data_IF_067489923953
#
_entry.id   IF_067489923953
#
_cell.length_a   1.000
_cell.length_b   1.000
_cell.length_c   1.000
_cell.angle_alpha   90.00
_cell.angle_beta   90.00
_cell.angle_gamma   90.00
#
_symmetry.space_group_name_H-M   'P 1'
#
loop_
_entity.id
_entity.type
_entity.pdbx_description
1 polymer ?
#
# COMPACT_ATOMS: atom_id res chain seq x y z
N UNK A 1 -13.30 -22.31 44.95
CA UNK A 1 -14.17 -22.70 43.66
C UNK A 1 -13.11 -22.06 42.59
N UNK A 2 -12.19 -23.22 42.21
CA UNK A 2 -11.12 -23.24 41.15
C UNK A 2 -11.78 -23.30 39.65
N UNK A 3 -11.75 -21.99 38.86
CA UNK A 3 -12.23 -22.22 37.62
C UNK A 3 -10.79 -22.36 37.18
N UNK A 4 -10.66 -23.58 36.52
CA UNK A 4 -9.66 -23.89 35.17
C UNK A 4 -9.77 -23.25 34.39
N UNK A 5 -9.24 -22.42 33.44
CA UNK A 5 -9.29 -21.42 31.91
C UNK A 5 -8.37 -22.99 31.44
N UNK A 6 -9.05 -23.75 30.45
CA UNK A 6 -8.47 -24.45 29.63
C UNK A 6 -7.79 -22.92 28.36
N UNK A 7 -6.42 -23.27 27.91
CA UNK A 7 -6.01 -22.49 26.78
C UNK A 7 -5.97 -23.90 25.44
N UNK A 8 -6.75 -23.14 24.67
CA UNK A 8 -7.07 -24.20 23.50
C UNK A 8 -6.15 -23.92 22.45
N UNK A 9 -4.93 -24.39 21.87
CA UNK A 9 -4.32 -23.95 21.04
C UNK A 9 -5.06 -24.01 19.36
N UNK A 10 -4.72 -22.56 19.25
CA UNK A 10 -5.35 -22.53 17.96
C UNK A 10 -4.54 -23.12 16.85
N UNK A 11 -4.82 -23.82 16.13
CA UNK A 11 -4.13 -24.52 14.73
C UNK A 11 -4.37 -23.31 13.49
N UNK A 12 -3.60 -22.51 13.12
CA UNK A 12 -3.92 -21.75 11.45
C UNK A 12 -3.72 -23.14 10.86
N UNK A 13 -5.06 -22.97 9.61
CA UNK A 13 -4.58 -23.85 8.83
C UNK A 13 -4.63 -22.46 7.66
N UNK A 14 -3.66 -22.53 6.84
CA UNK A 14 -3.66 -21.64 5.92
C UNK A 14 -4.39 -22.23 4.52
N UNK A 15 -5.43 -22.34 4.63
CA UNK A 15 -6.47 -22.77 3.00
C UNK A 15 -5.99 -21.40 2.03
N UNK A 16 -5.35 -21.78 1.25
CA UNK A 16 -4.80 -20.72 -0.29
C UNK A 16 -6.13 -21.60 -1.38
N UNK A 17 -7.21 -20.47 -1.07
CA UNK A 17 -8.42 -20.14 -2.25
C UNK A 17 -7.95 -19.52 -3.42
N UNK A 18 -7.70 -20.15 -4.53
CA UNK A 18 -7.62 -19.71 -5.97
C UNK A 18 -8.89 -19.43 -6.00
N UNK A 19 -8.90 -18.08 -6.42
CA UNK A 19 -10.29 -17.16 -6.88
C UNK A 19 -9.98 -17.53 -8.39
N UNK A 20 -10.84 -18.31 -9.50
CA UNK A 20 -10.42 -17.80 -11.05
C UNK A 20 -12.17 -17.01 -10.93
N UNK A 21 -12.01 -15.94 -11.29
CA UNK A 21 -12.93 -15.62 -11.42
C UNK A 21 -13.56 -15.43 -13.19
N UNK A 22 -14.72 -16.16 -13.04
CA UNK A 22 -15.26 -16.39 -14.68
C UNK A 22 -16.29 -14.80 -14.75
N UNK A 23 -15.88 -13.79 -15.43
CA UNK A 23 -16.86 -13.03 -15.82
C UNK A 23 -17.74 -13.01 -16.47
N UNK A 24 -19.05 -12.54 -17.09
CA UNK A 24 -19.65 -13.51 -17.54
C UNK A 24 -19.55 -12.40 -19.10
N UNK A 25 -19.73 -13.76 -19.83
CA UNK A 25 -20.00 -12.95 -21.37
C UNK A 25 -20.98 -12.04 -21.61
N UNK A 26 -20.72 -11.17 -22.07
CA UNK A 26 -21.80 -9.95 -22.53
C UNK A 26 -22.32 -9.86 -23.99
N UNK A 27 -23.62 -9.92 -24.69
CA UNK A 27 -23.52 -9.83 -25.63
C UNK A 27 -22.99 -9.43 -26.74
N UNK A 28 -22.29 -10.00 -27.94
CA UNK A 28 -21.63 -9.70 -28.87
C UNK A 28 -22.66 -8.35 -30.16
N UNK A 29 -22.30 -6.69 -29.92
CA UNK A 29 -22.47 -6.43 -30.53
C UNK A 29 -21.33 -6.25 -32.18
N UNK A 30 -21.95 -6.14 -32.72
CA UNK A 30 -21.25 -6.15 -34.11
C UNK A 30 -20.98 -5.03 -34.62
N UNK A 31 -19.93 -4.47 -34.11
CA UNK A 31 -19.18 -3.11 -34.61
C UNK A 31 -18.79 -3.46 -35.77
N UNK A 32 -18.87 -2.83 -37.54
CA UNK A 32 -17.83 -2.92 -38.58
C UNK A 32 -16.89 -1.90 -38.10
N UNK A 33 -15.18 -2.52 -38.15
CA UNK A 33 -14.30 -2.34 -38.12
C UNK A 33 -14.42 -1.39 -39.77
N UNK A 34 -14.28 0.01 -39.56
CA UNK A 34 -14.39 0.85 -40.85
C UNK A 34 -12.51 1.15 -41.39
N UNK A 35 -12.34 1.48 -42.40
CA UNK A 35 -11.01 1.45 -42.52
C UNK A 35 -10.63 2.87 -42.15
N UNK A 36 -9.32 2.03 -41.13
CA UNK A 36 -8.15 2.98 -40.62
C UNK A 36 -7.93 4.62 -41.61
N UNK A 37 -8.58 5.66 -41.12
CA UNK A 37 -7.42 6.84 -41.80
C UNK A 37 -6.75 7.23 -41.65
N UNK A 38 -5.75 7.53 -42.92
CA UNK A 38 -4.28 8.11 -42.57
C UNK A 38 -4.33 9.33 -42.10
N UNK A 39 -4.34 9.59 -40.75
CA UNK A 39 -3.64 10.84 -40.08
C UNK A 39 -2.80 11.37 -41.09
N UNK A 40 -3.43 12.57 -41.89
CA UNK A 40 -2.40 13.09 -42.67
C UNK A 40 -1.16 14.11 -41.60
N UNK A 41 -0.23 13.95 -41.60
CA UNK A 41 1.43 15.42 -40.84
C UNK A 41 0.65 16.10 -41.57
N UNK A 42 0.69 16.59 -40.93
CA UNK A 42 0.63 18.65 -41.21
C UNK A 42 1.92 18.76 -41.10
N UNK A 43 2.70 19.06 -41.88
CA UNK A 43 4.46 19.61 -42.36
C UNK A 43 5.09 20.73 -41.82
N UNK A 44 3.79 21.33 -41.16
CA UNK A 44 4.64 22.53 -40.15
C UNK A 44 4.78 22.85 -38.97
N UNK A 45 5.99 23.38 -38.82
CA UNK A 45 6.80 24.07 -38.19
C UNK A 45 7.07 23.23 -36.71
N UNK A 46 8.16 22.72 -36.72
CA UNK A 46 8.80 22.85 -35.77
C UNK A 46 8.32 22.21 -34.17
N UNK A 47 7.91 20.92 -34.34
CA UNK A 47 7.87 19.99 -33.01
C UNK A 47 9.27 20.04 -32.45
N UNK A 48 10.31 20.82 -31.93
CA UNK A 48 11.40 20.12 -31.16
C UNK A 48 10.96 19.07 -30.44
N UNK A 49 11.64 17.57 -30.69
CA UNK A 49 11.67 16.59 -30.28
C UNK A 49 11.88 16.83 -28.86
N UNK A 50 10.94 16.95 -28.03
CA UNK A 50 11.24 16.73 -26.83
C UNK A 50 10.99 15.78 -26.36
N UNK A 51 12.56 14.92 -26.80
CA UNK A 51 13.09 14.15 -26.00
C UNK A 51 12.87 14.24 -24.80
N UNK A 52 12.31 12.80 -24.06
CA UNK A 52 11.79 12.54 -22.93
C UNK A 52 12.90 11.90 -22.34
N UNK A 53 13.82 13.18 -21.39
CA UNK A 53 15.26 12.59 -21.28
C UNK A 53 14.76 11.86 -19.80
N UNK A 54 14.86 10.85 -19.76
CA UNK A 54 14.57 9.79 -18.73
C UNK A 54 15.97 9.87 -18.16
N UNK A 55 15.77 10.91 -17.12
CA UNK A 55 17.03 11.06 -16.41
C UNK A 55 17.33 9.63 -15.06
N UNK A 56 18.21 8.84 -15.90
CA UNK A 56 18.83 7.55 -15.45
C UNK A 56 19.79 7.74 -14.32
N UNK A 57 19.58 8.86 -13.72
CA UNK A 57 20.78 8.97 -12.91
C UNK A 57 20.58 7.92 -12.00
N UNK A 58 21.64 6.94 -11.66
CA UNK A 58 21.51 6.01 -10.69
C UNK A 58 20.64 6.67 -8.89
N UNK A 59 19.67 5.98 -9.07
CA UNK A 59 19.32 6.51 -7.64
C UNK A 59 20.12 6.99 -6.41
N UNK A 60 20.62 7.28 -5.86
CA UNK A 60 21.48 7.23 -4.57
C UNK A 60 21.13 6.31 -3.63
N UNK A 61 21.51 5.40 -3.45
CA UNK A 61 20.83 4.34 -2.38
C UNK A 61 20.67 4.99 -0.91
N UNK A 62 19.35 4.82 -0.46
CA UNK A 62 19.11 5.50 0.60
C UNK A 62 19.45 4.48 1.88
N UNK A 63 20.45 4.65 2.52
CA UNK A 63 21.25 4.59 3.79
C UNK A 63 20.15 4.16 5.12
N UNK A 64 19.17 3.71 5.64
CA UNK A 64 19.20 3.31 6.76
C UNK A 64 20.01 3.71 7.86
N UNK A 65 19.54 4.34 9.04
CA UNK A 65 19.86 4.69 10.41
C UNK A 65 19.59 4.51 11.33
N UNK A 66 19.33 3.24 12.65
CA UNK A 66 18.67 3.84 14.17
C UNK A 66 18.63 4.74 14.72
N UNK A 67 17.10 5.55 14.56
CA UNK A 67 17.13 5.98 15.28
C UNK A 67 16.15 5.67 16.70
N UNK A 68 16.93 6.13 17.77
CA UNK A 68 15.92 5.74 18.92
C UNK A 68 15.56 7.34 19.55
N UNK A 69 14.45 7.46 19.87
CA UNK A 69 13.68 8.69 20.37
C UNK A 69 14.67 9.04 21.94
N UNK A 70 14.11 10.19 22.21
CA UNK A 70 15.22 10.46 23.32
C UNK A 70 15.12 9.92 25.16
N UNK A 71 13.32 10.25 24.78
CA UNK A 71 12.50 9.26 25.73
C UNK A 71 12.26 7.85 25.96
N UNK A 72 13.12 6.96 24.89
CA UNK A 72 12.97 5.93 24.66
C UNK A 72 11.84 5.52 24.54
N UNK A 73 10.65 6.07 23.90
CA UNK A 73 9.43 5.65 23.42
C UNK A 73 9.62 4.52 22.27
N UNK A 74 10.02 4.95 21.68
CA UNK A 74 10.43 3.58 19.82
C UNK A 74 11.91 3.90 19.76
N UNK A 75 11.93 2.73 18.91
CA UNK A 75 13.14 3.03 17.61
C UNK A 75 12.71 2.70 16.19
N UNK A 76 13.33 3.04 14.86
CA UNK A 76 13.27 3.30 13.85
C UNK A 76 14.59 2.85 13.05
N UNK A 77 14.57 2.69 11.93
CA UNK A 77 15.72 2.84 11.17
C UNK A 77 15.13 3.76 10.18
N UNK A 78 15.66 5.07 10.24
CA UNK A 78 15.07 6.01 9.29
C UNK A 78 15.85 6.24 8.01
N UNK A 79 15.82 6.92 7.04
CA UNK A 79 16.52 7.15 5.75
C UNK A 79 17.48 8.56 6.19
N UNK A 80 18.81 8.05 6.49
CA UNK A 80 19.88 9.35 6.69
C UNK A 80 19.60 10.85 6.06
N UNK A 81 19.50 11.57 6.92
CA UNK A 81 19.48 13.32 6.92
C UNK A 81 17.87 13.50 6.92
N UNK A 82 16.76 12.39 7.50
CA UNK A 82 15.31 12.83 6.99
C UNK A 82 15.07 13.77 9.03
N UNK A 83 14.07 13.74 8.56
CA UNK A 83 13.30 14.87 9.81
C UNK A 83 12.45 14.20 10.66
N UNK A 84 12.36 13.90 11.88
CA UNK A 84 10.97 13.18 12.17
C UNK A 84 10.46 13.85 13.37
N UNK A 85 8.85 13.89 13.47
CA UNK A 85 8.23 14.74 15.35
C UNK A 85 7.29 13.44 15.14
N UNK A 86 7.33 13.22 16.86
CA UNK A 86 6.09 12.62 17.77
C UNK A 86 5.45 13.15 18.48
N UNK A 87 4.05 12.83 19.00
CA UNK A 87 3.30 13.54 19.50
C UNK A 87 2.55 12.50 19.76
N UNK A 88 1.29 13.17 21.34
CA UNK A 88 0.95 11.95 21.67
C UNK A 88 1.36 10.94 23.03
N UNK A 89 0.92 10.13 23.71
CA UNK A 89 1.34 9.25 24.55
C UNK A 89 0.11 7.95 23.71
N UNK A 90 0.87 6.41 24.28
CA UNK A 90 0.07 5.36 24.33
C UNK A 90 -1.17 5.51 22.99
N UNK A 91 -2.20 5.29 23.40
CA UNK A 91 -3.48 4.97 22.12
C UNK A 91 -3.34 6.30 21.35
N UNK A 92 -3.19 7.79 21.31
CA UNK A 92 -2.83 8.75 20.77
C UNK A 92 -1.49 9.20 20.59
N UNK A 93 -0.36 8.25 20.52
CA UNK A 93 0.87 8.44 20.20
C UNK A 93 0.49 8.35 18.43
N UNK A 94 1.63 8.94 17.72
CA UNK A 94 1.38 9.41 16.53
C UNK A 94 3.00 9.36 16.01
N UNK A 95 3.77 9.97 14.62
CA UNK A 95 5.07 9.87 14.48
C UNK A 95 5.14 10.03 12.56
N UNK A 96 5.74 10.75 12.61
CA UNK A 96 5.75 11.13 11.07
C UNK A 96 7.61 11.36 11.09
N UNK A 97 7.43 10.87 10.11
CA UNK A 97 9.15 11.06 9.57
C UNK A 97 9.31 11.68 8.02
N UNK A 98 10.13 12.20 7.54
CA UNK A 98 9.96 12.95 6.29
C UNK A 98 11.66 13.65 5.79
N UNK A 99 11.31 13.31 4.14
CA UNK A 99 13.09 14.23 3.65
C UNK A 99 12.47 15.63 3.62
N UNK A 100 13.49 16.57 4.60
CA UNK A 100 13.25 17.68 4.52
C UNK A 100 13.42 18.53 2.91
N UNK A 101 14.18 17.86 2.41
CA UNK A 101 14.32 18.61 0.69
C UNK A 101 13.14 18.15 -0.12
N UNK A 102 12.49 17.25 0.41
CA UNK A 102 11.35 16.43 -0.47
C UNK A 102 9.89 16.10 0.61
N UNK A 103 9.45 17.19 1.27
CA UNK A 103 8.55 16.50 2.14
C UNK A 103 7.52 15.89 1.48
N UNK A 104 7.07 15.24 0.72
CA UNK A 104 5.91 14.29 0.06
C UNK A 104 6.72 12.84 0.28
N UNK A 105 7.60 12.73 0.39
CA UNK A 105 8.86 11.65 0.54
C UNK A 105 8.58 11.25 2.15
N UNK A 106 7.79 10.55 2.66
CA UNK A 106 7.55 10.51 4.34
C UNK A 106 7.35 9.00 4.93
N UNK A 107 7.36 8.72 5.43
CA UNK A 107 6.41 7.74 6.39
C UNK A 107 6.40 8.08 7.79
N UNK A 108 4.62 7.51 7.90
CA UNK A 108 3.94 7.88 9.72
C UNK A 108 3.55 6.71 10.06
N UNK A 109 3.68 6.95 11.09
CA UNK A 109 2.16 5.54 11.98
C UNK A 109 1.93 6.65 12.98
N UNK A 110 0.56 6.10 13.40
CA UNK A 110 -0.54 6.66 13.92
C UNK A 110 -1.21 5.14 14.87
N UNK A 111 -1.20 5.23 16.45
CA UNK A 111 -1.59 4.46 16.45
C UNK A 111 -3.10 4.28 16.66
N UNK A 112 -3.88 5.37 17.28
CA UNK A 112 -5.16 5.45 17.27
C UNK A 112 -6.15 6.69 16.36
N UNK A 113 -6.89 6.57 15.43
CA UNK A 113 -7.15 8.28 14.93
C UNK A 113 -9.14 7.78 15.02
N UNK A 114 -9.49 8.56 16.24
CA UNK A 114 -11.11 8.91 16.45
C UNK A 114 -11.68 10.01 16.96
N UNK A 115 -12.85 10.40 17.37
CA UNK A 115 -13.82 9.44 16.58
C UNK A 115 -13.97 9.67 14.74
N UNK A 116 -14.73 9.15 14.55
CA UNK A 116 -15.34 8.75 12.77
C UNK A 116 -16.58 8.17 13.35
N UNK A 117 -17.45 8.48 12.46
CA UNK A 117 -18.81 8.31 12.47
C UNK A 117 -19.56 7.16 11.50
N UNK A 118 -20.19 6.47 11.90
CA UNK A 118 -20.63 5.40 11.07
C UNK A 118 -21.66 5.88 10.18
N UNK A 119 -22.88 6.59 10.55
CA UNK A 119 -23.74 7.24 9.49
C UNK A 119 -23.58 8.94 9.23
N UNK A 120 -24.61 9.22 8.18
CA UNK A 120 -24.79 10.41 8.57
C UNK A 120 -26.24 10.56 9.98
N UNK A 121 -27.30 9.26 9.97
CA UNK A 121 -28.17 9.18 10.88
C UNK A 121 -27.59 9.40 12.52
N UNK A 122 -26.29 9.01 12.39
CA UNK A 122 -25.64 9.08 14.04
C UNK A 122 -25.28 10.36 14.36
N UNK A 123 -24.52 10.91 13.20
CA UNK A 123 -23.82 12.26 13.11
C UNK A 123 -24.83 13.32 13.64
N UNK A 124 -26.11 12.94 13.10
CA UNK A 124 -27.51 14.03 13.13
C UNK A 124 -27.94 13.81 14.30
N UNK A 125 -28.07 12.67 15.09
CA UNK A 125 -28.38 12.22 16.55
C UNK A 125 -27.68 13.13 17.38
N UNK A 126 -26.09 12.72 17.17
CA UNK A 126 -25.05 13.34 18.03
C UNK A 126 -25.47 15.39 17.95
N UNK A 127 -25.46 15.82 16.92
CA UNK A 127 -25.97 17.15 16.50
C UNK A 127 -27.14 17.48 16.88
N UNK A 128 -27.96 16.95 17.42
CA UNK A 128 -29.60 16.96 17.97
C UNK A 128 -28.86 17.41 19.57
N UNK A 129 -28.39 15.88 19.62
CA UNK A 129 -27.79 15.81 21.80
C UNK A 129 -27.21 17.41 22.09
N UNK A 130 -26.08 18.08 21.15
CA UNK A 130 -25.59 18.71 21.44
C UNK A 130 -26.21 19.99 21.26
N UNK A 131 -27.25 20.21 20.79
CA UNK A 131 -28.40 21.33 21.50
C UNK A 131 -29.11 21.29 22.69
N UNK A 132 -28.79 20.08 23.06
CA UNK A 132 -30.03 19.61 25.06
C UNK A 132 -29.18 19.90 25.87
N UNK A 133 -27.65 19.61 25.89
CA UNK A 133 -26.88 19.97 26.70
C UNK A 133 -25.78 21.14 26.31
N UNK A 134 -26.18 21.98 26.95
CA UNK A 134 -25.26 23.53 26.97
C UNK A 134 -23.87 23.13 27.15
N UNK A 135 -23.16 22.66 26.40
CA UNK A 135 -21.43 22.71 26.49
C UNK A 135 -20.97 21.23 26.83
N UNK A 136 -21.76 20.80 26.45
CA UNK A 136 -21.23 19.07 25.93
C UNK A 136 -20.46 19.40 24.83
N UNK A 137 -19.02 19.24 24.89
CA UNK A 137 -17.92 19.05 23.88
C UNK A 137 -18.26 18.12 23.43
N UNK A 138 -18.45 16.83 23.78
CA UNK A 138 -18.20 15.11 23.14
C UNK A 138 -19.37 15.26 21.93
N UNK A 139 -20.45 15.66 22.29
CA UNK A 139 -21.44 15.59 21.94
C UNK A 139 -21.40 16.44 20.42
N UNK A 140 -21.11 17.43 20.47
CA UNK A 140 -20.52 18.56 19.47
C UNK A 140 -19.15 17.69 18.26
N UNK A 141 -18.33 17.20 19.58
CA UNK A 141 -17.22 16.72 18.65
C UNK A 141 -17.67 15.21 17.95
N UNK A 142 -18.51 14.41 18.10
CA UNK A 142 -19.12 13.44 17.42
C UNK A 142 -20.32 14.17 16.67
N UNK A 143 -20.92 15.08 16.55
CA UNK A 143 -21.33 15.61 15.37
C UNK A 143 -20.71 16.28 14.23
N UNK A 144 -19.35 16.83 14.60
CA UNK A 144 -18.79 17.13 13.85
C UNK A 144 -17.40 16.41 12.74
N UNK A 145 -17.27 14.93 13.48
CA UNK A 145 -16.74 14.05 13.11
C UNK A 145 -16.98 13.61 11.20
N UNK A 146 -16.10 13.28 10.43
CA UNK A 146 -16.05 12.40 9.51
C UNK A 146 -17.26 11.11 9.31
N UNK A 147 -17.97 11.17 8.34
CA UNK A 147 -18.60 10.28 8.34
C UNK A 147 -18.11 9.08 7.32
N UNK A 148 -17.74 7.70 8.37
CA UNK A 148 -17.16 6.51 7.66
C UNK A 148 -18.33 5.89 6.73
N UNK A 149 -18.55 5.97 6.27
CA UNK A 149 -19.82 5.41 5.08
C UNK A 149 -19.65 4.78 3.67
N UNK A 150 -19.33 3.17 3.33
CA UNK A 150 -19.11 2.46 3.99
C UNK A 150 -18.07 2.19 5.25
N UNK A 151 -17.85 1.52 6.55
CA UNK A 151 -16.70 1.46 6.91
C UNK A 151 -15.56 0.48 6.80
N UNK A 152 -14.76 1.24 6.16
CA UNK A 152 -13.72 0.80 5.43
C UNK A 152 -12.51 1.56 5.18
N UNK A 153 -11.39 0.82 4.97
CA UNK A 153 -10.26 1.60 5.16
C UNK A 153 -9.78 2.72 4.11
N UNK A 154 -10.17 2.34 3.06
CA UNK A 154 -10.44 2.81 1.47
C UNK A 154 -10.83 4.49 2.19
N UNK A 155 -12.33 3.88 2.07
CA UNK A 155 -13.01 4.95 2.54
C UNK A 155 -12.69 5.96 3.58
N UNK A 156 -11.91 5.68 4.54
CA UNK A 156 -11.12 6.36 5.12
C UNK A 156 -9.94 7.53 5.07
N UNK A 157 -9.25 6.78 4.30
CA UNK A 157 -8.31 7.52 3.30
C UNK A 157 -8.91 8.20 2.39
N UNK A 158 -9.82 8.25 1.57
CA UNK A 158 -10.61 9.01 0.49
C UNK A 158 -11.28 10.22 1.33
N UNK A 159 -11.04 9.99 2.68
CA UNK A 159 -11.67 11.15 3.45
C UNK A 159 -10.78 12.00 4.49
N UNK A 160 -9.57 11.14 4.57
CA UNK A 160 -7.91 11.78 5.47
C UNK A 160 -7.88 13.22 5.16
N UNK A 161 -8.08 14.17 4.34
CA UNK A 161 -8.04 15.62 4.12
C UNK A 161 -9.23 16.36 4.84
N UNK A 162 -10.28 15.41 5.38
CA UNK A 162 -11.48 16.33 5.98
C UNK A 162 -11.42 15.82 7.39
N UNK A 163 -10.57 14.44 8.05
CA UNK A 163 -10.39 13.93 9.13
C UNK A 163 -9.12 15.12 9.92
N UNK A 164 -8.41 15.45 8.90
CA UNK A 164 -7.52 16.32 9.27
C UNK A 164 -7.92 17.67 9.68
N UNK A 165 -8.49 18.14 8.68
CA UNK A 165 -9.26 19.59 9.29
C UNK A 165 -9.93 19.27 10.16
N UNK A 166 -10.82 17.88 10.67
CA UNK A 166 -11.85 17.85 12.14
C UNK A 166 -10.79 17.70 13.11
N UNK A 167 -10.10 17.29 12.71
CA UNK A 167 -8.49 16.86 14.16
C UNK A 167 -8.28 18.05 15.10
N UNK A 168 -7.39 19.01 13.93
CA UNK A 168 -7.15 20.24 13.76
C UNK A 168 -7.88 21.24 14.56
N UNK A 169 -9.71 21.36 14.13
CA UNK A 169 -10.00 21.99 14.55
C UNK A 169 -10.44 21.87 16.14
N UNK A 170 -10.48 20.13 16.51
CA UNK A 170 -10.44 20.43 18.00
C UNK A 170 -9.56 19.74 18.85
N UNK A 171 -8.35 20.61 18.61
CA UNK A 171 -7.30 20.59 18.55
C UNK A 171 -5.88 19.18 19.61
N UNK A 172 -6.73 18.03 18.39
CA UNK A 172 -5.82 16.81 18.14
C UNK A 172 -4.06 17.09 17.38
N UNK A 173 -3.57 17.10 18.21
CA UNK A 173 -2.44 17.34 17.97
C UNK A 173 -1.50 16.51 17.17
N UNK A 174 -1.45 16.34 16.00
CA UNK A 174 -0.63 15.49 15.23
C UNK A 174 -0.11 15.72 13.85
N UNK A 175 1.45 15.58 13.45
CA UNK A 175 1.74 15.73 12.87
C UNK A 175 1.41 15.48 11.18
N UNK A 176 -0.05 15.52 10.93
CA UNK A 176 -0.39 14.68 9.98
C UNK A 176 0.23 15.28 8.55
N UNK A 177 0.36 14.09 7.70
CA UNK A 177 0.92 14.13 6.41
C UNK A 177 -0.37 15.06 5.47
N UNK A 178 0.49 15.28 4.22
CA UNK A 178 -0.75 16.37 3.44
C UNK A 178 -0.80 15.01 2.45
N UNK A 179 -2.50 14.77 2.13
CA UNK A 179 -2.82 13.89 1.26
C UNK A 179 -3.79 14.48 0.29
N UNK A 180 -3.63 15.43 -0.13
CA UNK A 180 -4.60 16.12 -0.90
C UNK A 180 -5.31 15.60 -2.44
N UNK A 181 -6.25 15.21 -2.05
CA UNK A 181 -6.82 14.99 -3.16
C UNK A 181 -6.97 13.46 -3.24
N UNK A 182 -6.64 13.01 -2.24
CA UNK A 182 -6.34 11.22 -2.34
C UNK A 182 -7.32 10.65 -3.21
N UNK A 183 -6.86 9.70 -4.50
CA UNK A 183 -7.67 8.91 -4.84
C UNK A 183 -7.00 7.28 -5.10
N UNK A 184 -7.90 6.29 -4.77
CA UNK A 184 -7.85 5.36 -4.07
C UNK A 184 -7.46 4.21 -5.27
N UNK A 185 -6.38 3.40 -6.04
CA UNK A 185 -5.94 2.78 -6.75
C UNK A 185 -6.09 1.73 -6.73
N UNK A 186 -5.83 0.99 -5.48
CA UNK A 186 -5.62 -0.29 -5.34
C UNK A 186 -6.51 -0.77 -3.52
N UNK A 187 -7.07 -1.59 -3.73
CA UNK A 187 -7.30 -2.14 -2.10
C UNK A 187 -7.39 -3.52 -2.38
N UNK A 188 -6.08 -3.64 -0.82
CA UNK A 188 -5.72 -5.33 -0.53
C UNK A 188 -6.11 -5.25 0.75
N UNK A 189 -6.71 -6.19 1.11
CA UNK A 189 -6.58 -6.66 2.39
C UNK A 189 -6.00 -7.23 2.81
N UNK A 190 -5.26 -6.49 4.44
CA UNK A 190 -4.62 -7.22 5.36
C UNK A 190 -5.67 -8.24 6.82
N UNK A 191 -4.68 -8.90 6.87
CA UNK A 191 -4.67 -9.90 8.53
C UNK A 191 -4.44 -9.41 9.59
N UNK A 192 -5.02 -8.68 10.29
CA UNK A 192 -4.23 -8.30 11.77
C UNK A 192 -5.07 -8.74 12.82
N UNK A 193 -4.77 -9.26 13.89
CA UNK A 193 -5.24 -9.21 15.17
C UNK A 193 -6.42 -7.81 15.36
N UNK A 194 -6.78 -7.09 14.98
CA UNK A 194 -7.46 -5.87 14.78
C UNK A 194 -8.72 -6.81 14.43
N UNK A 195 -8.26 -6.71 12.84
CA UNK A 195 -9.48 -6.97 12.03
C UNK A 195 -10.14 -8.29 12.32
N UNK A 196 -9.54 -9.06 12.75
CA UNK A 196 -10.48 -10.45 12.96
C UNK A 196 -11.46 -9.78 14.34
N UNK A 197 -11.09 -9.35 15.40
CA UNK A 197 -12.46 -8.05 15.97
C UNK A 197 -13.41 -7.38 15.67
N UNK A 198 -13.16 -6.96 14.49
CA UNK A 198 -13.85 -5.70 14.11
C UNK A 198 -14.44 -5.58 12.76
N UNK A 199 -13.82 -5.58 11.51
CA UNK A 199 -14.57 -5.31 10.47
C UNK A 199 -13.90 -5.18 8.94
N UNK A 200 -12.54 -4.02 9.12
CA UNK A 200 -11.96 -4.07 7.78
C UNK A 200 -10.80 -3.56 8.01
N UNK A 201 -9.43 -4.64 7.55
CA UNK A 201 -8.11 -4.22 7.42
C UNK A 201 -7.99 -4.28 6.41
N UNK A 202 -7.07 -3.37 5.40
CA UNK A 202 -6.72 -2.87 4.17
C UNK A 202 -5.12 -2.33 4.00
N UNK A 203 -4.75 -2.68 3.14
CA UNK A 203 -3.81 -1.65 2.56
C UNK A 203 -4.18 -1.17 1.15
N UNK A 204 -3.81 0.29 1.23
CA UNK A 204 -4.76 1.38 0.27
C UNK A 204 -3.23 1.82 -0.83
N UNK A 205 -3.25 1.70 -2.04
CA UNK A 205 -2.80 2.03 -2.94
C UNK A 205 -3.56 3.28 -3.30
N UNK A 206 -2.77 4.39 -3.06
CA UNK A 206 -3.16 5.34 -3.90
C UNK A 206 -2.62 6.86 -4.73
N UNK A 207 -2.95 7.46 -4.79
CA UNK A 207 -2.30 8.59 -5.47
C UNK A 207 -3.26 9.64 -5.33
N UNK A 208 -1.85 11.13 -4.69
CA UNK A 208 -2.64 12.21 -4.13
C UNK A 208 -1.65 13.18 -4.63
N UNK A 209 -1.78 14.43 -3.64
CA UNK A 209 -0.83 16.01 -3.63
C UNK A 209 -0.38 16.09 -2.52
N UNK A 210 0.81 16.65 -2.65
CA UNK A 210 1.58 16.57 -1.10
C UNK A 210 2.68 18.20 -1.39
N UNK A 211 2.40 18.83 -0.77
CA UNK A 211 2.98 20.49 -1.16
C UNK A 211 3.04 21.22 -2.52
N UNK A 212 1.67 20.49 -3.25
CA UNK A 212 1.92 20.55 -4.51
C UNK A 212 2.19 19.54 -5.55
N UNK A 213 2.80 19.11 -5.47
CA UNK A 213 3.36 17.62 -5.89
C UNK A 213 2.21 16.42 -6.08
N UNK A 214 2.99 15.79 -7.68
CA UNK A 214 2.18 14.48 -7.58
C UNK A 214 2.82 13.56 -6.80
N UNK A 215 2.07 12.53 -5.72
CA UNK A 215 2.80 11.49 -5.54
C UNK A 215 1.56 10.53 -5.58
N UNK A 216 2.58 9.58 -4.97
CA UNK A 216 1.85 8.06 -4.64
C UNK A 216 2.38 6.98 -3.05
N UNK A 217 1.51 6.74 -2.90
CA UNK A 217 1.60 5.82 -1.40
C UNK A 217 1.25 4.84 -1.26
N UNK A 218 1.71 3.81 -0.58
CA UNK A 218 0.90 2.55 0.19
C UNK A 218 0.56 3.38 1.67
N UNK A 219 -1.06 2.62 2.00
CA UNK A 219 -1.42 3.37 2.99
C UNK A 219 -1.88 2.06 4.01
N UNK A 220 -1.53 1.90 5.29
CA UNK A 220 -2.56 1.05 5.66
C UNK A 220 -3.17 1.48 7.18
N UNK A 221 -4.52 0.29 7.41
CA UNK A 221 -5.43 0.51 8.95
C UNK A 221 -6.32 -0.44 9.05
N UNK A 222 -6.73 -0.42 10.59
CA UNK A 222 -7.87 -1.14 10.61
C UNK A 222 -8.82 -0.26 11.39
N UNK A 223 -10.37 -0.26 10.76
CA UNK A 223 -11.36 -0.13 11.50
C UNK A 223 -11.79 -0.70 12.78
N UNK A 224 -11.98 0.15 13.49
CA UNK A 224 -12.66 -0.67 14.59
C UNK A 224 -14.22 -0.59 15.07
N UNK A 225 -14.93 -1.73 15.10
CA UNK A 225 -16.02 -0.93 15.34
C UNK A 225 -16.46 -2.09 16.34
N UNK A 226 -16.77 -1.55 17.84
CA UNK A 226 -17.01 -2.20 19.33
C UNK A 226 -18.39 -2.86 19.00
N UNK A 227 -19.37 -2.97 18.04
CA UNK A 227 -20.82 -3.02 17.94
C UNK A 227 -21.94 -2.24 18.08
N UNK A 228 -23.16 -2.72 17.61
CA UNK A 228 -24.09 -1.95 17.96
C UNK A 228 -24.15 -1.25 19.38
N UNK A 229 -24.18 0.18 18.93
CA UNK A 229 -25.14 0.89 20.46
C UNK A 229 -26.29 1.75 19.61
N UNK A 230 -27.42 1.20 19.76
CA UNK A 230 -28.50 1.74 19.17
C UNK A 230 -29.48 2.42 19.93
N UNK A 231 -29.79 3.88 19.58
CA UNK A 231 -30.27 5.04 20.75
C UNK A 231 -31.45 4.92 19.61
N UNK A 232 -33.07 4.71 19.61
CA UNK A 232 -33.64 5.44 19.25
C UNK A 232 -34.07 5.03 17.89
N UNK A 233 -33.13 3.43 17.44
CA UNK A 233 -33.27 2.85 16.18
C UNK A 233 -32.12 3.44 15.34
N UNK A 234 -31.37 4.01 16.11
CA UNK A 234 -30.01 4.67 15.00
C UNK A 234 -29.21 3.53 15.83
N UNK A 235 -27.73 3.32 15.07
CA UNK A 235 -26.30 2.93 15.77
C UNK A 235 -25.68 3.63 15.29
N UNK A 236 -25.42 4.50 17.15
CA UNK A 236 -24.88 5.20 17.22
C UNK A 236 -22.87 5.58 17.27
N UNK A 237 -22.86 4.33 17.69
CA UNK A 237 -21.19 3.67 17.63
C UNK A 237 -20.49 4.66 17.20
N UNK A 238 -19.31 5.42 17.95
CA UNK A 238 -18.20 6.19 17.11
C UNK A 238 -17.07 4.90 16.58
N UNK A 239 -16.70 4.91 15.33
CA UNK A 239 -15.91 4.22 15.09
C UNK A 239 -14.37 4.81 15.21
N UNK A 240 -13.60 3.97 15.77
CA UNK A 240 -11.62 4.36 15.55
C UNK A 240 -11.22 3.92 14.39
N UNK A 241 -9.98 3.86 13.96
CA UNK A 241 -9.35 3.70 13.12
C UNK A 241 -7.57 3.58 14.12
N UNK A 242 -7.57 2.34 13.55
CA UNK A 242 -6.09 1.81 14.50
C UNK A 242 -5.05 1.92 13.42
N UNK A 243 -3.71 1.55 13.81
CA UNK A 243 -2.59 1.18 13.30
C UNK A 243 -2.63 2.16 11.79
N UNK A 244 -2.76 3.59 11.79
CA UNK A 244 -2.95 4.11 10.91
C UNK A 244 -1.21 4.39 9.82
N UNK A 245 -1.24 3.80 9.12
CA UNK A 245 -0.06 3.61 8.75
C UNK A 245 0.27 3.96 7.04
N UNK A 246 1.75 4.87 6.93
CA UNK A 246 1.82 5.18 5.18
C UNK A 246 3.00 5.67 4.98
N UNK A 247 3.64 5.25 4.00
CA UNK A 247 4.98 5.54 3.09
C UNK A 247 4.21 6.16 1.79
N UNK A 248 5.40 7.04 1.54
CA UNK A 248 4.78 7.58 0.48
C UNK A 248 5.99 8.41 -0.32
N UNK A 249 6.30 9.03 -1.70
CA UNK A 249 7.06 9.97 -2.51
C UNK A 249 6.41 10.59 -3.73
N UNK A 250 7.32 11.32 -4.50
CA UNK A 250 6.79 11.78 -5.61
C UNK A 250 6.38 10.51 -6.64
N UNK A 251 5.58 10.51 -7.20
CA UNK A 251 4.68 9.24 -7.78
C UNK A 251 6.24 9.08 -8.97
N UNK A 252 6.59 9.88 -9.72
CA UNK A 252 8.08 9.12 -10.53
C UNK A 252 9.04 8.67 -9.70
N UNK A 253 9.26 8.93 -8.12
CA UNK A 253 10.24 8.23 -7.52
C UNK A 253 9.72 7.14 -6.50
N UNK A 254 8.32 6.92 -6.31
CA UNK A 254 7.56 5.95 -5.30
C UNK A 254 8.32 4.76 -5.49
N UNK A 255 7.98 3.71 -6.54
CA UNK A 255 8.48 2.54 -6.96
C UNK A 255 9.67 2.15 -6.61
N UNK A 256 11.01 3.67 -6.70
CA UNK A 256 12.08 3.10 -6.32
C UNK A 256 12.34 3.13 -5.34
N UNK A 257 11.86 3.84 -4.30
CA UNK A 257 11.89 4.20 -2.80
C UNK A 257 10.89 3.31 -1.70
N UNK A 258 9.95 2.98 -2.64
CA UNK A 258 8.69 2.20 -1.69
C UNK A 258 9.46 1.19 -0.91
N UNK A 259 10.14 0.12 -1.29
CA UNK A 259 10.95 -0.81 -0.48
C UNK A 259 11.26 -0.12 0.96
N UNK A 260 12.21 0.42 0.38
CA UNK A 260 13.70 0.97 1.57
C UNK A 260 13.08 1.73 2.45
N UNK A 261 11.00 2.29 1.73
CA UNK A 261 10.15 3.37 3.29
C UNK A 261 9.67 1.81 3.95
N UNK A 262 9.18 0.80 2.91
CA UNK A 262 8.24 -0.24 3.93
C UNK A 262 9.63 -0.72 5.10
N UNK A 263 10.79 -0.79 4.56
CA UNK A 263 11.58 -1.63 5.53
C UNK A 263 11.85 -0.70 6.77
N UNK A 264 12.07 0.30 6.55
CA UNK A 264 11.94 1.85 7.80
C UNK A 264 10.91 1.80 8.48
N UNK A 265 9.48 1.73 7.72
CA UNK A 265 7.85 1.59 8.71
C UNK A 265 8.20 0.21 9.32
N UNK A 266 8.47 -0.96 8.98
CA UNK A 266 8.72 -2.57 9.33
C UNK A 266 9.41 -2.72 10.70
N UNK A 267 10.67 -1.68 10.50
CA UNK A 267 11.72 -1.90 11.87
C UNK A 267 11.21 -1.05 12.62
N UNK A 268 10.06 -0.10 12.89
CA UNK A 268 9.14 0.54 13.68
C UNK A 268 9.22 -0.38 14.78
N UNK A 269 9.70 0.07 16.27
CA UNK A 269 9.30 -0.90 17.12
C UNK A 269 9.15 0.32 18.52
N UNK A 270 7.92 0.11 19.58
CA UNK A 270 7.81 0.54 21.16
C UNK A 270 8.90 0.00 21.73
N UNK A 271 9.51 0.53 23.20
CA UNK A 271 10.44 -0.09 23.61
C UNK A 271 9.23 -1.07 24.61
N UNK A 272 10.26 -1.55 25.15
CA UNK A 272 9.06 -3.16 26.55
C UNK A 272 9.22 -1.51 27.51
N UNK A 273 10.18 -0.97 27.86
CA UNK A 273 9.80 0.52 29.29
C UNK A 273 8.52 0.86 28.91
N UNK A 274 8.19 1.41 27.47
CA UNK A 274 6.89 2.07 27.18
C UNK A 274 6.11 1.48 27.10
N UNK A 275 5.88 0.41 26.81
CA UNK A 275 4.76 -1.43 26.45
C UNK A 275 4.35 -1.09 28.13
N UNK A 276 5.17 -1.59 28.98
CA UNK A 276 5.14 -1.52 30.23
C UNK A 276 4.71 -0.14 30.86
N UNK A 277 5.15 0.95 30.41
CA UNK A 277 4.37 2.09 31.28
C UNK A 277 2.91 2.06 31.16
N UNK A 278 2.38 2.07 29.69
CA UNK A 278 1.13 1.78 29.11
C UNK A 278 0.01 0.94 29.96
N UNK A 279 0.94 -0.27 29.60
CA UNK A 279 0.01 -1.06 30.65
C UNK A 279 -0.38 -1.16 32.21
N UNK A 280 0.42 0.15 32.92
CA UNK A 280 0.39 -0.19 34.38
C UNK A 280 -0.39 1.10 34.28
N UNK A 281 -0.72 2.33 33.32
CA UNK A 281 -1.84 3.28 33.56
C UNK A 281 -3.09 3.15 33.13
N UNK A 282 -3.15 1.68 33.25
CA UNK A 282 -4.34 0.76 33.27
C UNK A 282 -5.88 1.04 32.04
N UNK A 283 -4.98 1.40 30.72
CA UNK A 283 -5.58 1.25 30.45
C UNK A 283 -5.94 -0.30 29.30
N UNK A 284 -6.81 -1.04 29.95
CA UNK A 284 -6.86 -2.19 29.23
C UNK A 284 -6.86 -2.72 28.13
N UNK A 285 -6.05 -2.86 27.32
CA UNK A 285 -6.20 -3.18 25.96
C UNK A 285 -4.53 -2.50 25.21
N UNK A 286 -4.23 -1.35 25.66
CA UNK A 286 -3.40 -0.35 25.26
C UNK A 286 -1.94 -1.14 24.75
N UNK A 287 -1.16 -1.92 25.63
CA UNK A 287 -0.44 -2.77 26.01
C UNK A 287 -0.83 -3.65 24.63
N UNK A 288 -2.06 -4.19 24.40
CA UNK A 288 -2.08 -5.45 23.21
C UNK A 288 -1.87 -4.53 21.55
N UNK A 289 -2.62 -3.74 21.98
CA UNK A 289 -2.50 -1.97 20.72
C UNK A 289 -0.87 -2.04 20.73
N UNK A 290 -0.42 -1.30 21.67
CA UNK A 290 1.23 -1.46 20.88
C UNK A 290 2.58 -2.52 20.38
N UNK A 291 1.62 -3.90 20.43
CA UNK A 291 2.08 -5.25 20.38
C UNK A 291 1.70 -5.14 19.00
N UNK A 292 0.55 -4.99 18.63
CA UNK A 292 0.02 -5.21 17.67
C UNK A 292 0.20 -4.36 16.08
N UNK A 293 1.26 -2.83 16.51
CA UNK A 293 1.53 -2.45 15.74
C UNK A 293 2.72 -3.22 14.67
N UNK A 294 3.79 -4.44 15.60
CA UNK A 294 4.83 -4.84 15.04
C UNK A 294 3.94 -6.17 14.19
N UNK A 295 2.49 -6.38 14.35
CA UNK A 295 1.71 -7.40 13.58
C UNK A 295 1.39 -6.26 11.89
N UNK A 296 1.17 -5.40 12.27
CA UNK A 296 0.36 -4.10 10.80
C UNK A 296 1.71 -4.33 10.34
N UNK A 297 3.28 -3.92 10.77
CA UNK A 297 3.87 -3.57 10.20
C UNK A 297 4.48 -4.72 9.25
N UNK A 298 4.62 -6.04 9.71
CA UNK A 298 5.31 -7.15 9.40
C UNK A 298 3.56 -7.76 8.25
N UNK A 299 2.71 -7.45 8.42
CA UNK A 299 2.06 -7.86 7.29
C UNK A 299 1.57 -6.37 6.15
N UNK A 300 2.06 -5.53 6.56
CA UNK A 300 2.65 -4.00 5.63
C UNK A 300 3.73 -4.85 4.52
N UNK A 301 4.81 -5.09 5.44
CA UNK A 301 5.67 -5.79 4.49
C UNK A 301 5.71 -7.17 3.27
N UNK A 302 4.51 -8.02 4.43
CA UNK A 302 4.30 -9.08 3.43
C UNK A 302 3.42 -8.76 2.30
N UNK A 303 2.38 -8.10 2.53
CA UNK A 303 1.54 -7.25 0.91
C UNK A 303 2.74 -6.72 0.17
N UNK A 304 3.34 -5.94 0.91
CA UNK A 304 4.71 -5.01 -0.27
C UNK A 304 5.27 -6.26 -0.75
N UNK A 305 5.65 -7.01 -0.88
CA UNK A 305 6.74 -7.82 -1.18
C UNK A 305 5.95 -8.74 -2.34
N UNK A 306 4.45 -9.07 -1.38
CA UNK A 306 3.55 -9.81 -2.73
C UNK A 306 2.92 -8.96 -3.66
N UNK A 307 2.86 -7.85 -3.54
CA UNK A 307 2.83 -6.84 -4.82
C UNK A 307 3.97 -6.68 -5.98
N UNK A 308 5.21 -6.52 -5.63
CA UNK A 308 6.07 -6.56 -5.94
C UNK A 308 6.74 -7.96 -7.09
N UNK A 309 6.04 -9.27 -6.01
CA UNK A 309 6.10 -10.58 -6.86
C UNK A 309 4.62 -10.34 -8.24
N UNK A 310 3.41 -9.76 -7.77
CA UNK A 310 2.81 -9.44 -9.17
C UNK A 310 3.21 -8.52 -9.95
N UNK A 311 4.18 -7.74 -9.46
CA UNK A 311 4.53 -6.48 -10.91
C UNK A 311 5.33 -6.85 -11.61
N UNK A 312 6.45 -7.99 -10.87
CA UNK A 312 7.33 -8.76 -11.55
C UNK A 312 6.89 -9.84 -12.90
N UNK A 313 5.60 -10.74 -12.13
CA UNK A 313 4.93 -11.27 -13.07
C UNK A 313 3.94 -10.49 -14.29
N UNK A 314 3.72 -9.60 -13.99
CA UNK A 314 2.98 -8.52 -15.00
C UNK A 314 4.04 -8.26 -16.01
N UNK A 315 5.04 -7.19 -16.08
CA UNK A 315 6.25 -7.82 -16.59
C UNK A 315 6.75 -8.27 -17.53
N UNK A 316 6.74 -9.90 -16.72
CA UNK A 316 7.04 -10.80 -17.69
C UNK A 316 6.43 -11.44 -18.77
N UNK A 317 4.91 -11.13 -18.13
CA UNK A 317 3.63 -11.28 -18.96
C UNK A 317 3.49 -10.55 -19.78
N UNK A 318 3.74 -9.15 -20.19
CA UNK A 318 3.68 -8.10 -20.98
C UNK A 318 4.96 -7.88 -21.62
N UNK A 319 6.46 -8.55 -21.68
CA UNK A 319 7.61 -8.85 -22.47
C UNK A 319 6.95 -10.38 -23.13
N UNK A 320 6.76 -11.12 -22.55
CA UNK A 320 5.91 -12.67 -23.61
C UNK A 320 5.18 -12.44 -24.59
N UNK A 321 4.12 -11.44 -24.22
CA UNK A 321 3.38 -11.01 -25.30
C UNK A 321 3.54 -10.12 -26.53
N UNK A 322 4.77 -8.91 -25.77
CA UNK A 322 5.55 -8.25 -26.71
C UNK A 322 5.84 -8.91 -27.48
N UNK A 323 7.34 -10.00 -27.30
CA UNK A 323 8.06 -11.00 -28.13
C UNK A 323 6.62 -11.72 -29.18
N UNK A 324 5.68 -12.47 -28.88
CA UNK A 324 5.10 -13.41 -29.02
C UNK A 324 4.12 -12.15 -30.37
N UNK A 325 3.78 -11.04 -30.09
CA UNK A 325 3.16 -10.32 -31.27
C UNK A 325 4.13 -9.86 -32.20
N UNK A 326 5.82 -9.53 -31.74
CA UNK A 326 6.75 -9.18 -32.44
C UNK A 326 7.57 -10.11 -33.54
N UNK A 327 6.89 -11.66 -33.46
CA UNK A 327 7.32 -12.92 -34.08
C UNK A 327 8.72 -13.24 -33.36
N UNK A 328 9.08 -13.22 -32.19
CA UNK A 328 10.18 -13.73 -31.51
C UNK A 328 9.47 -14.53 -30.30
N UNK A 329 10.66 -15.65 -30.61
CA UNK A 329 10.80 -16.78 -29.47
C UNK A 329 12.27 -16.23 -28.52
N UNK A 330 11.82 -16.54 -27.07
CA UNK A 330 13.47 -16.52 -25.70
C UNK A 330 14.23 -17.26 -25.85
N UNK A 331 15.08 -17.52 -25.48
CA UNK A 331 15.85 -18.50 -25.57
C UNK A 331 16.75 -18.16 -24.49
N UNK A 332 17.51 -19.10 -23.23
CA UNK A 332 18.55 -18.90 -22.86
C UNK A 332 19.41 -20.06 -23.14
N UNK A 333 20.83 -19.84 -22.59
CA UNK A 333 21.85 -20.71 -22.80
C UNK A 333 21.82 -21.60 -21.13
N UNK A 334 21.83 -22.83 -21.20
CA UNK A 334 21.83 -23.25 -20.16
C UNK A 334 23.34 -23.24 -19.10
N UNK A 335 24.21 -23.43 -19.94
CA UNK A 335 25.91 -23.12 -18.93
C UNK A 335 25.84 -21.82 -18.87
N UNK A 336 25.65 -20.84 -19.41
CA UNK A 336 26.36 -19.36 -18.99
C UNK A 336 25.17 -18.51 -18.67
N UNK A 337 23.56 -18.88 -19.34
CA UNK A 337 22.79 -18.15 -18.96
C UNK A 337 22.21 -17.19 -19.80
N UNK A 338 23.27 -16.90 -20.47
CA UNK A 338 22.66 -15.71 -21.43
C UNK A 338 21.33 -15.88 -22.19
N UNK A 339 20.98 -14.57 -22.12
CA UNK A 339 19.70 -14.18 -23.13
C UNK A 339 19.71 -14.28 -24.62
N UNK A 340 19.03 -15.12 -25.32
CA UNK A 340 18.96 -15.61 -26.84
C UNK A 340 17.36 -14.85 -27.40
N UNK A 341 17.93 -13.79 -28.61
CA UNK A 341 16.46 -13.41 -29.07
C UNK A 341 16.08 -14.19 -30.81
N UNK A 342 15.52 -14.94 -30.74
CA UNK A 342 15.66 -15.63 -32.07
C UNK A 342 13.92 -15.69 -33.22
N UNK A 343 14.06 -15.76 -33.96
CA UNK A 343 12.45 -15.93 -34.91
C UNK A 343 11.67 -16.55 -34.27
N UNK A 344 10.06 -16.51 -34.35
CA UNK A 344 9.20 -17.31 -33.66
C UNK A 344 9.29 -18.47 -34.54
N UNK A 345 9.42 -19.88 -33.58
CA UNK A 345 9.26 -21.40 -34.47
C UNK A 345 10.85 -21.69 -34.58
N UNK A 346 12.59 -20.97 -34.71
CA UNK A 346 13.48 -21.23 -34.57
C UNK A 346 13.82 -22.38 -33.60
N UNK A 347 13.29 -22.48 -32.77
CA UNK A 347 13.42 -23.26 -31.45
C UNK A 347 13.07 -24.99 -31.85
N UNK A 348 11.88 -24.69 -32.62
CA UNK A 348 11.42 -26.17 -33.08
C UNK A 348 12.02 -26.77 -34.36
N UNK A 349 12.98 -25.94 -34.83
CA UNK A 349 14.15 -26.70 -35.90
C UNK A 349 15.70 -26.88 -35.36
N UNK A 350 15.77 -25.81 -34.43
CA UNK A 350 17.05 -25.79 -33.61
C UNK A 350 17.08 -27.55 -32.26
N UNK A 351 15.87 -27.59 -32.09
CA UNK A 351 15.26 -28.92 -31.19
C UNK A 351 15.50 -29.91 -31.85
N UNK A 352 15.48 -30.47 -32.84
CA UNK A 352 15.65 -31.35 -33.85
C UNK A 352 17.14 -31.57 -34.06
N UNK A 353 17.82 -30.64 -34.62
CA UNK A 353 19.14 -30.68 -35.13
C UNK A 353 20.38 -29.97 -34.16
N UNK A 354 20.23 -30.01 -32.71
CA UNK A 354 20.75 -29.02 -32.02
C UNK A 354 22.13 -29.13 -32.08
N UNK A 355 22.93 -30.37 -32.77
CA UNK A 355 24.04 -31.26 -33.18
C UNK A 355 25.19 -30.45 -34.28
N UNK A 356 23.85 -29.72 -34.74
CA UNK A 356 24.16 -29.05 -35.99
C UNK A 356 24.69 -27.67 -36.05
N UNK A 357 24.68 -27.10 -35.11
CA UNK A 357 24.42 -25.84 -34.30
C UNK A 357 25.95 -25.53 -33.22
N UNK A 358 26.02 -24.60 -33.48
CA UNK A 358 27.47 -23.92 -32.96
C UNK A 358 27.41 -23.91 -31.13
N UNK A 359 25.98 -23.93 -30.80
CA UNK A 359 25.96 -24.10 -29.45
C UNK A 359 24.40 -24.86 -29.39
N UNK A 360 24.79 -26.23 -28.87
CA UNK A 360 23.49 -26.67 -28.26
C UNK A 360 22.92 -26.57 -27.22
N UNK A 361 23.24 -26.25 -26.48
CA UNK A 361 22.54 -25.51 -25.38
C UNK A 361 21.21 -24.54 -24.91
N UNK A 362 20.67 -24.36 -25.76
CA UNK A 362 19.68 -23.21 -25.86
C UNK A 362 18.61 -24.19 -25.38
N UNK A 363 17.79 -23.16 -24.78
CA UNK A 363 16.40 -23.72 -23.88
C UNK A 363 15.39 -22.53 -24.13
N UNK A 364 13.79 -22.59 -24.61
CA UNK A 364 13.26 -21.71 -24.52
C UNK A 364 12.96 -21.36 -22.88
N UNK A 365 12.90 -20.03 -23.03
CA UNK A 365 12.95 -19.59 -20.97
C UNK A 365 11.05 -20.07 -20.92
N UNK A 366 11.17 -20.77 -19.67
CA UNK A 366 9.61 -21.33 -19.54
C UNK A 366 8.72 -20.12 -19.23
N UNK A 367 7.67 -20.20 -19.33
CA UNK A 367 6.33 -18.68 -19.35
C UNK A 367 6.56 -18.62 -17.49
N UNK A 368 6.83 -19.64 -16.77
CA UNK A 368 6.67 -19.33 -15.46
C UNK A 368 8.18 -18.76 -15.08
N UNK A 369 9.54 -18.28 -15.29
CA UNK A 369 10.53 -18.47 -15.21
C UNK A 369 10.41 -16.60 -15.21
N UNK A 370 9.99 -15.91 -14.70
CA UNK A 370 10.07 -14.54 -14.41
C UNK A 370 11.31 -13.92 -14.14
N UNK A 371 12.36 -14.46 -13.12
CA UNK A 371 13.67 -13.86 -13.71
C UNK A 371 14.12 -13.86 -14.60
N UNK A 372 14.25 -14.77 -15.68
CA UNK A 372 14.95 -14.28 -16.96
C UNK A 372 14.22 -13.51 -18.20
N UNK A 373 13.02 -13.88 -18.07
CA UNK A 373 11.83 -13.17 -18.53
C UNK A 373 12.51 -11.40 -18.55
N UNK A 374 12.62 -10.78 -17.76
CA UNK A 374 13.33 -9.37 -17.12
C UNK A 374 14.68 -9.34 -17.45
N UNK A 375 15.50 -10.41 -17.77
CA UNK A 375 17.11 -10.11 -18.02
C UNK A 375 17.10 -9.76 -19.44
N UNK A 376 18.32 -8.45 -20.12
CA UNK A 376 18.59 -8.19 -21.02
C UNK A 376 18.58 -8.93 -21.99
N UNK A 377 18.21 -9.01 -23.51
CA UNK A 377 18.23 -9.90 -24.75
C UNK A 377 20.06 -9.73 -24.90
N UNK A 378 21.00 -10.87 -24.84
CA UNK A 378 22.31 -10.42 -25.20
C UNK A 378 23.04 -10.67 -26.29
N UNK A 379 21.98 -11.15 -26.81
CA UNK A 379 22.12 -12.18 -28.10
C UNK A 379 21.31 -12.01 -29.04
N UNK A 380 21.25 -11.76 -30.61
CA UNK A 380 20.11 -12.09 -31.92
C UNK A 380 20.53 -13.26 -32.77
N UNK A 381 19.65 -13.79 -32.63
CA UNK A 381 20.02 -15.31 -33.37
C UNK A 381 19.39 -14.58 -34.58
N UNK A 382 20.09 -14.66 -35.91
CA UNK A 382 19.84 -14.11 -37.08
C UNK A 382 19.91 -15.06 -38.26
N UNK A 383 18.93 -16.29 -39.12
CA UNK A 383 19.00 -17.14 -39.92
C UNK A 383 20.32 -16.65 -40.93
#
# INVERSE_FOLDING_TARGET
MAIRRSVGAVTIVVVLLGLVACGPAGPDDGGKVGPRGKVAVDDGEGITDARYQVDASPARPVTLQLVREANEVFTMDMPAGWQWESVGQFTKFGVRTWDPAHPERQVFFYVKMDPVIKSVAARDFYAEQATWVTGDSYAQMYADAPVLDPPQVATFFALFDGYVAYARAYGIEHTFPELGGLEVLEVAPLQTPIGDLTGDDAVVRAAFTAGGVPSEGLFAASVFDPGPYVVQGIDTTPLSMYNVTGISAAAGDFLHLQEVLSQSLASFTFTEEYVSAAARDNEEGTEAMLRWSETVNAAYDSYNRAWWDRQERYDALSQQRSDGNLGYDRLYDTETGEIYRAELGFYDGYETNRNEYSNPNLQLIPQDDTPRWQQPIDYYIQD
#
